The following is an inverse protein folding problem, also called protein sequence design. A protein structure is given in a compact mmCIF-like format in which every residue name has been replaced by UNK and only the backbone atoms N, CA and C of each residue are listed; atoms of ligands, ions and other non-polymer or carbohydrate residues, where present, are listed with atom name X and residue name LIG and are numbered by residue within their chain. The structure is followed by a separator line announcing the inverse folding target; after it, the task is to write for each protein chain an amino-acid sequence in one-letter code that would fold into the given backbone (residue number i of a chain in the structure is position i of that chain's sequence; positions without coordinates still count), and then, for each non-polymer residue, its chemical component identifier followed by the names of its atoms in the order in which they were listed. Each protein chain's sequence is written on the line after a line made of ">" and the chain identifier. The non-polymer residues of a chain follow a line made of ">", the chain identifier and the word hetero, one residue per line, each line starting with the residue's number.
data_IF_959507655400
#
_entry.id   IF_959507655400
#
_cell.length_a   1.000
_cell.length_b   1.000
_cell.length_c   1.000
_cell.angle_alpha   90.00
_cell.angle_beta   90.00
_cell.angle_gamma   90.00
#
_symmetry.space_group_name_H-M   'P 1'
#
loop_
_entity.id
_entity.type
_entity.pdbx_description
1 polymer ?
#
# COMPACT_ATOMS: atom_id res chain seq x y z
N UNK A 1 2.50 59.85 34.58
CA UNK A 1 2.97 58.47 34.95
C UNK A 1 2.29 57.96 33.40
N UNK A 2 3.05 57.90 32.33
CA UNK A 2 2.55 57.03 31.29
C UNK A 2 2.32 55.64 31.10
N UNK A 3 1.31 55.56 30.66
CA UNK A 3 0.97 53.97 30.40
C UNK A 3 1.99 53.01 30.09
N UNK A 4 2.92 53.53 29.48
CA UNK A 4 4.06 52.78 29.02
C UNK A 4 5.32 52.22 29.77
N UNK A 5 5.70 52.94 31.06
CA UNK A 5 6.29 52.80 31.62
C UNK A 5 6.00 51.54 32.65
N UNK A 6 4.74 51.24 32.69
CA UNK A 6 3.96 50.34 34.13
C UNK A 6 4.30 49.21 33.20
N UNK A 7 4.00 48.80 31.60
CA UNK A 7 4.60 47.75 31.16
C UNK A 7 5.51 47.64 30.95
N UNK A 8 6.44 48.15 31.11
CA UNK A 8 7.89 47.82 30.89
C UNK A 8 8.25 47.17 32.18
N UNK A 9 7.68 47.78 33.43
CA UNK A 9 8.34 46.76 34.38
C UNK A 9 7.61 46.04 35.01
N UNK A 10 6.01 45.34 34.19
CA UNK A 10 5.72 43.83 34.37
C UNK A 10 6.01 42.96 33.33
N UNK A 11 7.21 43.13 32.48
CA UNK A 11 7.98 42.71 31.50
C UNK A 11 6.71 41.84 30.24
N UNK A 12 6.00 42.39 29.99
CA UNK A 12 4.87 42.62 29.06
C UNK A 12 4.98 43.05 27.93
N UNK A 13 6.74 42.36 27.39
CA UNK A 13 6.75 42.46 25.85
C UNK A 13 6.12 41.42 25.04
N UNK A 14 5.43 41.65 24.13
CA UNK A 14 4.89 41.22 23.28
C UNK A 14 5.81 40.61 22.41
N UNK A 15 6.53 39.10 22.54
CA UNK A 15 7.80 38.57 21.45
C UNK A 15 7.11 38.61 20.19
N UNK A 16 8.10 39.35 19.06
CA UNK A 16 7.65 39.18 17.50
C UNK A 16 7.45 38.08 16.87
N UNK A 17 8.14 37.16 17.81
CA UNK A 17 8.18 35.69 17.75
C UNK A 17 6.20 35.56 17.67
N UNK A 18 5.80 35.44 18.44
CA UNK A 18 4.20 35.42 19.29
C UNK A 18 3.36 36.37 18.27
N UNK A 19 4.07 37.16 17.59
CA UNK A 19 3.23 37.73 17.01
C UNK A 19 3.10 37.26 15.11
N UNK A 20 3.82 36.70 14.69
CA UNK A 20 4.40 35.68 13.54
C UNK A 20 3.31 34.43 13.77
N UNK A 21 3.39 33.63 14.92
CA UNK A 21 2.30 32.56 15.53
C UNK A 21 0.83 32.87 15.59
N UNK A 22 0.58 34.18 16.12
CA UNK A 22 -0.64 34.40 15.96
C UNK A 22 -1.31 34.89 14.38
N UNK A 23 -0.56 34.88 13.59
CA UNK A 23 -0.95 35.35 12.13
C UNK A 23 -0.73 33.87 11.42
N UNK A 24 -0.73 32.94 12.21
CA UNK A 24 -0.69 31.48 11.23
C UNK A 24 -2.17 31.24 11.02
N UNK A 25 -2.63 31.13 9.84
CA UNK A 25 -3.69 30.53 9.06
C UNK A 25 -4.80 31.68 9.36
N UNK A 26 -4.42 33.20 9.09
CA UNK A 26 -5.14 34.21 8.82
C UNK A 26 -5.21 34.04 6.94
N UNK A 27 -6.14 34.12 6.98
CA UNK A 27 -6.04 34.02 4.80
C UNK A 27 -5.44 35.70 4.07
N UNK A 28 -4.81 35.48 3.52
CA UNK A 28 -4.65 36.53 2.94
C UNK A 28 -3.01 37.34 3.15
N UNK A 29 -2.40 36.15 3.97
CA UNK A 29 -1.35 37.03 4.70
C UNK A 29 0.06 36.03 4.18
N UNK A 30 1.47 36.02 3.65
CA UNK A 30 1.83 35.78 3.47
C UNK A 30 2.40 34.51 4.52
N UNK A 31 2.61 33.00 3.72
CA UNK A 31 3.06 32.01 4.57
C UNK A 31 4.95 32.48 5.42
N UNK A 32 4.59 32.12 6.41
CA UNK A 32 6.11 31.90 7.48
C UNK A 32 6.35 31.01 6.62
N UNK A 33 8.12 31.39 7.30
CA UNK A 33 9.11 30.32 6.63
C UNK A 33 8.83 28.70 6.82
N UNK A 34 8.90 28.55 8.21
CA UNK A 34 8.38 27.32 8.62
C UNK A 34 7.08 26.24 8.07
N UNK A 35 6.27 27.39 7.42
CA UNK A 35 4.79 26.67 6.64
C UNK A 35 5.02 26.47 5.18
N UNK A 36 6.07 27.26 4.76
CA UNK A 36 6.46 27.05 3.25
C UNK A 36 6.96 25.90 2.71
N UNK A 37 8.04 25.74 3.69
CA UNK A 37 8.70 24.12 3.72
C UNK A 37 7.87 22.85 3.87
N UNK A 38 6.64 23.04 4.81
CA UNK A 38 5.14 22.30 4.94
C UNK A 38 4.61 22.21 3.90
N UNK A 39 4.62 22.57 2.47
CA UNK A 39 3.78 22.64 1.67
C UNK A 39 4.01 21.81 0.50
N UNK A 40 3.06 21.08 0.21
CA UNK A 40 3.35 20.38 -1.43
C UNK A 40 2.35 20.16 -2.00
N UNK A 41 2.26 19.92 -3.35
CA UNK A 41 1.39 19.74 -4.86
C UNK A 41 0.91 18.59 -4.39
N UNK A 42 -0.66 18.52 -4.95
CA UNK A 42 -1.67 17.46 -4.72
C UNK A 42 -2.60 17.61 -5.36
N UNK A 43 -2.04 17.32 -6.81
CA UNK A 43 -3.01 17.59 -7.66
C UNK A 43 -4.37 17.06 -8.00
N UNK A 44 -3.73 15.51 -7.35
CA UNK A 44 -5.43 14.34 -7.30
C UNK A 44 -5.86 14.20 -5.98
N UNK A 45 -5.59 15.07 -5.12
CA UNK A 45 -6.07 14.98 -3.82
C UNK A 45 -7.42 15.44 -4.14
N UNK A 46 -8.25 15.21 -3.24
CA UNK A 46 -9.76 14.93 -3.30
C UNK A 46 -9.82 16.54 -1.61
N UNK A 47 -10.34 17.53 -1.58
CA UNK A 47 -10.45 18.49 -0.83
C UNK A 47 -11.33 19.05 0.71
N UNK A 48 -11.84 19.27 1.16
CA UNK A 48 -12.84 19.01 2.03
C UNK A 48 -13.14 20.94 2.19
N UNK A 49 -14.65 21.14 2.37
CA UNK A 49 -14.40 22.42 2.20
C UNK A 49 -14.53 22.54 4.06
N UNK A 50 -13.76 24.51 3.91
CA UNK A 50 -13.15 24.80 4.83
C UNK A 50 -11.73 24.29 4.95
N UNK A 51 -11.10 23.68 4.70
CA UNK A 51 -9.58 23.45 4.62
C UNK A 51 -8.69 24.36 3.88
N UNK A 52 -7.36 24.64 5.08
CA UNK A 52 -6.34 25.44 4.47
C UNK A 52 -5.71 25.12 3.56
N UNK A 53 -5.10 26.14 2.44
CA UNK A 53 -4.17 25.60 1.05
C UNK A 53 -3.64 26.85 1.15
N UNK A 54 -2.35 26.51 0.70
CA UNK A 54 -1.25 27.57 0.32
C UNK A 54 -1.75 28.13 -0.92
N UNK A 55 -1.72 29.03 -1.61
CA UNK A 55 -1.64 29.67 -2.60
C UNK A 55 -1.03 30.61 -3.05
N UNK A 56 0.10 30.85 -4.50
CA UNK A 56 1.14 31.36 -4.99
C UNK A 56 0.00 32.46 -5.81
N UNK A 57 0.88 33.67 -5.24
CA UNK A 57 0.91 35.40 -6.03
C UNK A 57 1.54 35.10 -7.51
N UNK A 58 0.99 36.27 -7.91
CA UNK A 58 1.55 36.53 -8.74
C UNK A 58 3.23 37.37 -8.79
N UNK A 59 3.70 36.98 -8.04
CA UNK A 59 4.61 37.43 -7.50
C UNK A 59 5.71 36.29 -6.88
N UNK A 60 5.21 35.03 -6.59
CA UNK A 60 5.73 33.86 -6.54
C UNK A 60 6.01 33.77 -4.76
N UNK A 61 4.90 34.59 -4.12
CA UNK A 61 5.31 34.37 -2.83
C UNK A 61 3.73 33.89 -2.41
N UNK A 62 4.05 32.56 -1.55
CA UNK A 62 2.75 31.97 -1.05
C UNK A 62 1.78 32.70 -0.14
N UNK A 63 0.34 32.60 0.07
CA UNK A 63 -0.25 33.22 0.95
C UNK A 63 -1.53 31.63 1.67
N UNK A 64 -1.92 32.03 2.42
CA UNK A 64 -3.49 31.53 3.42
C UNK A 64 -4.40 31.64 2.31
N UNK A 65 -5.26 30.58 2.29
CA UNK A 65 -6.06 30.58 1.54
C UNK A 65 -7.17 29.22 1.96
N UNK A 66 -8.61 29.51 2.36
CA UNK A 66 -8.99 28.92 2.44
C UNK A 66 -10.73 28.25 1.40
N UNK A 67 -10.85 26.82 1.04
CA UNK A 67 -11.61 26.13 0.02
C UNK A 67 -12.89 26.26 0.54
N UNK A 68 -13.44 26.96 -0.27
CA UNK A 68 -15.53 26.95 -0.01
C UNK A 68 -15.79 26.19 -0.54
N UNK A 69 -16.07 25.23 -1.84
CA UNK A 69 -16.31 24.46 -2.32
C UNK A 69 -15.51 24.29 -3.33
N UNK A 70 -15.77 22.39 -3.91
CA UNK A 70 -15.09 21.82 -5.07
C UNK A 70 -16.63 22.02 -6.51
N UNK A 71 -15.68 22.31 -7.68
CA UNK A 71 -16.07 21.76 -8.81
C UNK A 71 -15.77 21.09 -9.39
N UNK A 72 -16.05 19.92 -10.74
CA UNK A 72 -15.54 19.46 -11.36
C UNK A 72 -14.53 20.33 -12.67
N UNK A 73 -13.78 20.25 -13.17
CA UNK A 73 -13.28 21.44 -13.99
C UNK A 73 -13.62 20.66 -15.34
N UNK A 74 -12.89 20.95 -16.85
CA UNK A 74 -12.77 20.87 -17.76
C UNK A 74 -11.99 19.44 -18.32
N UNK A 75 -10.97 19.94 -17.31
CA UNK A 75 -9.74 19.07 -17.39
C UNK A 75 -10.46 17.51 -16.49
N UNK A 76 -10.45 16.74 -17.25
CA UNK A 76 -10.85 15.33 -17.04
C UNK A 76 -9.78 14.71 -15.58
N UNK A 77 -10.65 14.68 -14.83
CA UNK A 77 -9.80 13.96 -13.07
C UNK A 77 -9.13 15.13 -12.50
N UNK A 78 -9.30 16.31 -12.89
CA UNK A 78 -8.56 17.68 -12.61
C UNK A 78 -10.13 18.46 -11.65
N UNK A 79 -9.72 18.68 -10.41
CA UNK A 79 -10.89 19.42 -9.49
C UNK A 79 -10.39 20.67 -9.42
N UNK A 80 -11.21 21.92 -9.92
CA UNK A 80 -11.45 23.39 -9.19
C UNK A 80 -11.91 23.41 -7.80
N UNK A 81 -11.08 24.57 -7.66
CA UNK A 81 -11.70 24.89 -6.28
C UNK A 81 -12.04 26.33 -6.03
N UNK A 82 -12.86 27.08 -5.42
CA UNK A 82 -13.01 28.06 -5.01
C UNK A 82 -12.36 28.38 -3.51
N UNK A 83 -11.85 29.23 -3.57
CA UNK A 83 -10.92 29.56 -2.85
C UNK A 83 -10.87 30.91 -2.40
N UNK A 84 -10.78 31.35 -1.02
CA UNK A 84 -11.38 32.10 0.07
C UNK A 84 -9.35 32.95 -0.01
N UNK A 85 -9.66 34.27 -0.41
CA UNK A 85 -7.74 34.63 -0.11
C UNK A 85 -8.29 35.51 0.79
N UNK A 86 -9.09 36.38 1.25
CA UNK A 86 -8.99 37.00 1.75
C UNK A 86 -10.73 37.67 2.70
N UNK A 87 -10.95 38.69 3.21
CA UNK A 87 -12.34 38.99 3.80
C UNK A 87 -13.18 39.06 2.81
N UNK A 88 -12.73 39.45 1.64
CA UNK A 88 -13.43 39.98 0.09
C UNK A 88 -13.08 39.92 -0.95
N UNK A 89 -12.04 38.55 -0.70
CA UNK A 89 -11.75 38.26 -2.11
C UNK A 89 -11.80 36.47 -2.16
N UNK A 90 -12.59 35.97 -3.42
CA UNK A 90 -12.26 34.47 -3.43
C UNK A 90 -12.26 34.20 -5.28
N UNK A 91 -11.60 33.51 -5.19
CA UNK A 91 -10.60 33.08 -6.44
C UNK A 91 -11.35 31.67 -7.40
N UNK A 92 -11.61 31.26 -8.44
CA UNK A 92 -11.19 30.04 -8.80
C UNK A 92 -10.19 29.50 -9.04
N UNK A 93 -9.10 28.09 -8.67
CA UNK A 93 -8.13 28.14 -8.86
C UNK A 93 -8.27 26.29 -9.06
N UNK A 94 -7.64 25.88 -9.87
CA UNK A 94 -7.07 24.42 -9.91
C UNK A 94 -6.70 23.77 -9.16
N UNK A 95 -6.95 22.45 -8.88
CA UNK A 95 -5.95 21.61 -7.99
C UNK A 95 -4.52 21.69 -7.82
N UNK A 96 -4.05 22.20 -9.61
CA UNK A 96 -2.63 21.90 -9.66
C UNK A 96 -2.33 23.36 -9.13
N UNK A 97 -2.81 24.57 -9.21
CA UNK A 97 -2.67 25.68 -8.38
C UNK A 97 -2.07 25.89 -7.06
N UNK A 98 -2.92 24.75 -6.89
CA UNK A 98 -2.87 24.65 -4.74
C UNK A 98 -2.21 23.85 -4.15
N UNK A 99 -1.67 24.38 -3.29
CA UNK A 99 -0.67 23.65 -2.53
C UNK A 99 -1.04 23.28 -0.54
N UNK A 100 -0.78 22.17 -0.87
CA UNK A 100 -1.67 21.47 0.36
C UNK A 100 -0.61 21.44 1.55
N UNK A 101 -0.74 22.32 2.76
CA UNK A 101 0.15 21.58 4.25
C UNK A 101 0.00 19.90 4.60
N UNK A 102 1.32 19.82 4.24
CA UNK A 102 1.42 18.36 4.84
C UNK A 102 0.83 17.64 6.25
N UNK A 103 0.15 16.85 6.31
CA UNK A 103 -0.30 16.76 7.30
C UNK A 103 0.14 16.14 8.31
N UNK A 104 0.34 16.73 9.83
CA UNK A 104 1.39 16.32 10.90
C UNK A 104 0.68 14.71 11.24
N UNK A 105 -0.63 14.42 10.94
CA UNK A 105 -0.94 13.13 11.14
C UNK A 105 -0.28 11.81 10.73
N UNK A 106 0.44 11.44 11.92
CA UNK A 106 0.49 9.94 12.29
C UNK A 106 -0.93 9.09 11.78
N UNK A 107 -0.11 8.61 10.19
CA UNK A 107 -1.02 7.10 10.06
C UNK A 107 -2.40 7.11 9.90
N UNK A 108 -3.17 6.84 9.46
CA UNK A 108 -4.24 6.69 8.78
C UNK A 108 -4.61 6.64 7.21
N UNK A 109 -4.96 6.10 6.28
CA UNK A 109 -4.75 5.88 4.72
C UNK A 109 -3.48 6.29 4.03
N UNK A 110 -2.28 5.94 4.02
CA UNK A 110 -1.51 5.70 3.09
C UNK A 110 -1.87 4.34 2.09
N UNK A 111 -2.88 4.66 1.15
CA UNK A 111 -3.14 3.92 -0.16
C UNK A 111 -1.95 4.16 -1.17
N UNK A 112 -0.91 3.13 -1.02
CA UNK A 112 0.07 3.21 -2.08
C UNK A 112 1.65 3.45 -2.42
N UNK A 113 2.46 3.16 -2.20
CA UNK A 113 3.78 2.66 -2.57
C UNK A 113 4.75 3.42 -2.10
N UNK A 114 5.40 2.84 -0.88
CA UNK A 114 6.67 2.63 -1.07
C UNK A 114 7.32 1.84 0.73
N UNK A 115 7.67 0.47 0.20
CA UNK A 115 9.13 -0.18 1.21
C UNK A 115 9.12 0.69 2.39
N UNK A 116 8.63 0.39 3.49
CA UNK A 116 9.44 -0.62 4.68
C UNK A 116 8.57 -1.22 5.73
N UNK A 117 8.56 -2.29 6.50
CA UNK A 117 9.89 -2.85 6.79
C UNK A 117 9.81 -4.54 6.95
N UNK A 118 10.57 -4.95 7.33
CA UNK A 118 10.96 -6.08 8.08
C UNK A 118 9.97 -7.20 8.64
N UNK A 119 10.00 -8.51 8.48
CA UNK A 119 10.00 -9.74 9.67
C UNK A 119 8.61 -9.63 10.83
N UNK A 120 8.18 -10.93 10.31
CA UNK A 120 7.69 -12.00 11.03
C UNK A 120 6.91 -12.83 10.68
N UNK A 121 6.51 -13.97 11.12
CA UNK A 121 6.31 -15.32 10.57
C UNK A 121 4.34 -15.91 11.14
N UNK A 122 4.30 -16.99 10.87
CA UNK A 122 3.17 -17.74 10.59
C UNK A 122 1.78 -17.48 10.32
N UNK A 123 1.64 -18.57 9.03
CA UNK A 123 0.89 -19.65 9.12
C UNK A 123 -1.22 -19.58 9.30
N UNK A 124 -1.17 -19.62 8.18
CA UNK A 124 -2.19 -20.78 8.21
C UNK A 124 -3.24 -20.28 6.93
N UNK A 125 -3.41 -21.87 6.05
CA UNK A 125 -4.03 -22.29 5.13
C UNK A 125 -5.73 -21.61 5.14
N UNK A 126 -6.15 -21.40 3.76
CA UNK A 126 -7.01 -22.26 3.02
C UNK A 126 -7.06 -21.83 1.59
N UNK A 127 -7.38 -22.58 0.52
CA UNK A 127 -8.00 -23.00 -0.69
C UNK A 127 -9.11 -22.29 -0.69
N UNK A 128 -9.63 -21.49 -2.14
CA UNK A 128 -10.87 -21.52 -2.69
C UNK A 128 -10.73 -20.42 -3.52
N UNK A 129 -11.43 -21.04 -5.13
CA UNK A 129 -11.33 -20.83 -6.35
C UNK A 129 -12.08 -19.49 -7.52
N UNK A 130 -11.22 -18.63 -8.55
CA UNK A 130 -11.42 -17.67 -9.02
C UNK A 130 -12.94 -17.49 -9.74
N UNK A 131 -13.74 -16.47 -9.02
CA UNK A 131 -14.92 -16.17 -9.73
C UNK A 131 -15.24 -14.80 -9.26
N UNK A 132 -14.67 -14.12 -9.73
CA UNK A 132 -15.13 -12.50 -9.33
C UNK A 132 -14.88 -11.95 -10.45
N UNK A 133 -15.97 -10.93 -11.10
CA UNK A 133 -16.34 -10.45 -12.38
C UNK A 133 -15.50 -9.14 -11.77
N UNK A 134 -13.97 -8.39 -12.39
CA UNK A 134 -14.22 -6.69 -12.31
C UNK A 134 -15.28 -6.47 -13.59
N UNK A 135 -15.73 -5.69 -13.15
CA UNK A 135 -16.86 -4.56 -13.77
C UNK A 135 -15.65 -3.80 -14.34
N UNK A 136 -15.17 -3.19 -15.68
CA UNK A 136 -14.20 -2.13 -16.02
C UNK A 136 -15.46 -0.73 -15.67
N UNK A 137 -14.56 0.12 -15.46
CA UNK A 137 -15.34 1.56 -15.79
C UNK A 137 -15.56 1.75 -17.54
N UNK A 138 -16.80 2.44 -17.92
CA UNK A 138 -16.92 2.85 -19.12
C UNK A 138 -15.94 3.06 -20.00
N UNK A 139 -15.13 3.64 -19.64
CA UNK A 139 -13.95 4.54 -19.78
C UNK A 139 -12.67 3.60 -20.43
N UNK A 140 -12.37 2.22 -20.42
CA UNK A 140 -11.87 1.04 -20.78
C UNK A 140 -11.80 0.69 -22.75
N UNK A 141 -10.97 1.61 -23.48
CA UNK A 141 -11.27 0.86 -24.78
C UNK A 141 -10.26 -0.08 -24.80
N UNK A 142 -10.34 -1.31 -25.48
CA UNK A 142 -9.26 -2.59 -25.70
C UNK A 142 -8.62 -2.50 -27.26
N UNK A 143 -7.66 -1.98 -27.23
CA UNK A 143 -7.18 -1.33 -28.76
C UNK A 143 -6.48 -3.33 -29.34
N UNK A 144 -7.65 -3.52 -29.72
CA UNK A 144 -6.90 -4.63 -30.76
C UNK A 144 -5.83 -4.05 -31.60
N UNK A 145 -4.59 -4.74 -32.20
CA UNK A 145 -3.71 -4.83 -33.24
C UNK A 145 -4.77 -5.61 -34.34
N UNK A 146 -5.00 -5.38 -35.21
CA UNK A 146 -4.75 -6.38 -36.66
C UNK A 146 -5.06 -5.43 -37.61
N UNK A 147 -4.26 -5.49 -38.98
CA UNK A 147 -4.63 -4.19 -39.80
C UNK A 147 -4.71 -5.58 -41.25
N UNK A 148 -5.93 -5.74 -41.89
CA UNK A 148 -6.52 -5.72 -43.24
C UNK A 148 -7.65 -4.82 -43.64
N UNK A 149 -7.43 -4.08 -45.01
CA UNK A 149 -8.26 -3.49 -45.42
C UNK A 149 -9.84 -3.63 -45.97
N UNK A 150 -10.85 -3.01 -45.98
CA UNK A 150 -12.15 -3.20 -47.30
C UNK A 150 -13.01 -2.21 -46.19
N UNK A 151 -12.80 -1.39 -47.53
CA UNK A 151 -14.19 -0.37 -47.77
C UNK A 151 -14.87 -0.31 -46.82
N UNK A 152 -15.50 1.85 -46.97
CA UNK A 152 -16.51 2.33 -45.93
C UNK A 152 -17.42 2.16 -46.37
N UNK A 153 -18.26 1.73 -45.57
CA UNK A 153 -19.89 1.95 -46.48
C UNK A 153 -20.63 2.68 -45.25
N UNK A 154 -21.38 3.98 -45.35
CA UNK A 154 -21.77 4.52 -44.30
C UNK A 154 -23.42 4.16 -43.70
N UNK A 155 -23.37 4.67 -42.85
CA UNK A 155 -24.79 4.89 -41.62
C UNK A 155 -24.48 4.63 -40.45
N UNK A 156 -24.34 5.27 -39.33
CA UNK A 156 -25.12 5.84 -38.38
C UNK A 156 -25.01 7.35 -37.68
N UNK A 157 -26.08 8.28 -37.70
CA UNK A 157 -25.80 9.69 -37.05
C UNK A 157 -25.83 9.34 -35.99
N UNK A 158 -25.39 10.38 -35.13
CA UNK A 158 -25.89 11.48 -34.11
C UNK A 158 -25.69 11.10 -32.35
N UNK A 159 -24.41 11.44 -32.14
CA UNK A 159 -24.16 12.28 -30.87
C UNK A 159 -22.81 13.29 -30.55
N UNK A 160 -23.22 14.35 -30.63
CA UNK A 160 -22.25 15.26 -30.79
C UNK A 160 -21.97 15.84 -29.08
N UNK A 161 -20.37 14.97 -28.84
CA UNK A 161 -19.78 15.12 -27.67
C UNK A 161 -18.73 16.23 -28.44
N UNK A 162 -18.92 17.43 -27.81
CA UNK A 162 -17.66 18.41 -28.49
C UNK A 162 -16.17 17.74 -27.21
N UNK A 163 -15.85 16.90 -28.08
CA UNK A 163 -14.46 16.51 -27.74
C UNK A 163 -13.48 17.74 -28.12
N UNK A 164 -12.66 18.39 -27.14
CA UNK A 164 -11.60 19.40 -27.60
C UNK A 164 -11.08 18.37 -28.11
N UNK A 165 -10.49 18.56 -28.87
CA UNK A 165 -8.86 18.15 -29.38
C UNK A 165 -7.55 19.32 -28.79
N UNK A 166 -7.15 18.37 -27.79
CA UNK A 166 -6.24 18.74 -27.24
C UNK A 166 -4.68 18.21 -27.49
N UNK A 167 -3.50 18.80 -28.44
CA UNK A 167 -2.95 19.01 -28.70
C UNK A 167 -1.93 17.93 -28.19
N UNK A 168 -1.23 16.97 -28.65
CA UNK A 168 -0.26 15.91 -28.11
C UNK A 168 0.96 17.06 -27.47
N UNK A 169 1.26 17.99 -28.35
CA UNK A 169 2.35 18.71 -28.28
C UNK A 169 1.82 19.58 -26.41
N UNK A 170 0.99 19.96 -26.45
CA UNK A 170 0.12 20.83 -25.45
C UNK A 170 0.16 19.92 -23.82
N UNK A 171 0.15 18.50 -23.94
CA UNK A 171 -0.27 17.68 -23.00
C UNK A 171 1.32 17.11 -22.41
N UNK A 172 2.16 16.68 -23.31
CA UNK A 172 4.20 16.27 -23.04
C UNK A 172 4.36 17.55 -22.37
N UNK A 173 4.22 19.31 -22.59
CA UNK A 173 4.50 20.43 -22.12
C UNK A 173 3.67 20.32 -20.84
N UNK A 174 3.05 20.31 -20.44
CA UNK A 174 2.41 20.51 -19.28
C UNK A 174 2.43 18.98 -18.16
N UNK A 175 2.70 17.86 -18.76
CA UNK A 175 3.01 17.05 -17.92
C UNK A 175 4.77 17.17 -17.92
N UNK A 176 5.53 17.97 -18.63
CA UNK A 176 7.13 18.02 -18.38
C UNK A 176 7.39 18.83 -17.79
N UNK A 177 6.46 20.51 -17.60
CA UNK A 177 6.29 21.47 -16.15
C UNK A 177 5.70 20.72 -14.89
N UNK A 178 4.75 19.93 -14.69
CA UNK A 178 3.95 19.19 -13.69
C UNK A 178 5.21 18.29 -13.10
N UNK A 179 5.76 17.44 -13.30
CA UNK A 179 7.30 16.66 -13.28
C UNK A 179 8.11 17.47 -13.17
N UNK A 180 8.54 18.60 -13.57
CA UNK A 180 9.74 19.63 -13.00
C UNK A 180 9.38 20.01 -12.07
N UNK A 181 8.22 20.98 -11.66
CA UNK A 181 7.65 21.14 -10.12
C UNK A 181 7.54 20.17 -9.53
N UNK A 182 7.43 18.71 -9.62
CA UNK A 182 7.69 17.65 -8.38
C UNK A 182 9.11 17.21 -8.09
N UNK A 183 9.76 17.71 -8.43
CA UNK A 183 11.67 17.44 -8.94
C UNK A 183 11.13 16.08 -9.18
N UNK A 184 10.72 15.81 -10.31
CA UNK A 184 11.06 14.52 -10.77
C UNK A 184 11.28 14.50 -12.16
N UNK A 185 12.63 14.15 -12.28
CA UNK A 185 13.24 14.36 -13.81
C UNK A 185 13.22 12.80 -14.15
N UNK A 186 12.98 12.75 -15.44
CA UNK A 186 13.40 12.00 -16.64
C UNK A 186 14.07 11.89 -17.77
N UNK A 187 15.18 12.70 -17.05
CA UNK A 187 16.48 12.39 -17.58
C UNK A 187 17.49 10.78 -17.71
N UNK A 188 16.58 9.91 -17.15
CA UNK A 188 17.70 8.71 -17.33
C UNK A 188 17.87 8.31 -18.49
N UNK A 189 19.42 8.33 -19.14
CA UNK A 189 20.01 7.93 -20.58
C UNK A 189 19.61 6.88 -20.61
N UNK A 190 19.56 5.97 -21.84
CA UNK A 190 19.56 5.14 -22.16
C UNK A 190 20.17 4.02 -21.94
N UNK A 191 20.95 4.27 -21.69
CA UNK A 191 22.55 3.41 -20.59
C UNK A 191 22.49 3.18 -19.60
N UNK A 192 21.95 4.28 -19.11
CA UNK A 192 21.50 4.07 -17.48
C UNK A 192 20.55 3.12 -17.21
N UNK A 193 19.26 2.76 -18.29
CA UNK A 193 18.31 2.60 -18.21
C UNK A 193 18.71 0.80 -18.29
N UNK A 194 19.62 0.53 -19.58
CA UNK A 194 20.82 -0.83 -19.89
C UNK A 194 21.13 -1.17 -18.56
N UNK A 195 21.93 -0.11 -17.79
CA UNK A 195 22.51 -0.82 -16.62
C UNK A 195 21.70 -1.06 -15.48
N UNK A 196 20.21 -0.27 -15.49
CA UNK A 196 19.60 -0.76 -14.09
C UNK A 196 18.97 -1.77 -14.57
N UNK A 197 18.31 -2.32 -15.65
CA UNK A 197 18.03 -4.00 -16.16
C UNK A 197 19.03 -4.47 -15.62
N UNK A 198 20.16 -4.78 -16.12
CA UNK A 198 21.12 -5.57 -15.80
C UNK A 198 21.26 -5.76 -14.46
N UNK A 199 21.22 -4.75 -13.44
CA UNK A 199 21.57 -5.26 -12.25
C UNK A 199 20.07 -5.85 -11.52
N UNK A 200 18.74 -5.27 -12.25
CA UNK A 200 17.95 -5.96 -11.53
C UNK A 200 17.47 -7.30 -12.33
N UNK A 201 18.35 -7.48 -13.24
CA UNK A 201 18.36 -9.25 -14.04
C UNK A 201 19.11 -10.07 -12.55
N UNK A 202 20.35 -9.38 -12.57
CA UNK A 202 21.10 -10.03 -11.72
C UNK A 202 20.38 -10.32 -10.35
N UNK A 203 19.89 -9.59 -9.39
CA UNK A 203 19.08 -9.27 -8.60
C UNK A 203 18.35 -10.42 -8.03
N UNK A 204 17.09 -10.28 -9.67
CA UNK A 204 16.52 -11.19 -9.65
C UNK A 204 16.87 -12.66 -9.32
N UNK A 205 17.88 -13.36 -10.13
CA UNK A 205 18.54 -14.41 -10.49
C UNK A 205 18.70 -14.72 -8.83
N UNK A 206 19.95 -13.98 -8.10
CA UNK A 206 20.10 -14.76 -7.15
C UNK A 206 18.73 -14.56 -6.07
N UNK A 207 17.90 -13.70 -6.03
CA UNK A 207 16.38 -14.08 -5.41
C UNK A 207 15.99 -14.98 -5.80
N UNK A 208 15.82 -15.73 -6.94
CA UNK A 208 15.43 -17.07 -7.63
C UNK A 208 16.21 -18.40 -6.80
N UNK A 209 17.30 -18.23 -6.94
CA UNK A 209 18.70 -18.97 -6.43
C UNK A 209 17.96 -19.31 -5.07
N UNK A 210 18.37 -18.28 -4.23
CA UNK A 210 17.91 -18.48 -2.66
C UNK A 210 16.43 -18.89 -2.83
N UNK A 211 15.49 -18.55 -3.34
CA UNK A 211 14.26 -19.11 -2.96
C UNK A 211 13.75 -20.48 -3.21
N UNK A 212 14.25 -20.76 -4.63
CA UNK A 212 14.70 -22.23 -5.04
C UNK A 212 15.39 -23.52 -3.85
N UNK A 213 16.63 -23.09 -3.16
CA UNK A 213 16.95 -23.29 -2.12
C UNK A 213 16.70 -23.41 -0.61
N UNK A 214 15.86 -22.95 -0.33
CA UNK A 214 14.84 -22.11 0.73
C UNK A 214 13.71 -23.58 0.71
N UNK A 215 13.15 -23.55 -0.52
CA UNK A 215 11.93 -24.51 -0.96
C UNK A 215 12.55 -25.85 -0.75
N UNK A 216 13.55 -25.91 -1.19
CA UNK A 216 14.03 -27.55 -1.68
C UNK A 216 14.33 -28.13 0.06
N UNK A 217 15.12 -26.68 0.91
CA UNK A 217 15.64 -26.94 2.13
C UNK A 217 13.83 -26.93 3.04
N UNK A 218 13.15 -27.09 3.19
CA UNK A 218 11.61 -26.67 3.56
C UNK A 218 11.02 -28.34 3.23
N UNK A 219 11.43 -28.22 1.74
CA UNK A 219 10.27 -29.90 1.51
C UNK A 219 11.15 -31.15 2.31
N UNK A 220 12.61 -30.96 2.32
CA UNK A 220 12.64 -31.82 2.83
C UNK A 220 12.79 -32.07 4.69
N UNK A 221 12.73 -30.62 5.21
CA UNK A 221 11.83 -31.06 6.70
C UNK A 221 10.46 -31.35 6.85
N UNK A 222 9.57 -30.93 5.58
CA UNK A 222 8.42 -31.56 5.59
C UNK A 222 8.38 -33.41 5.65
N UNK A 223 9.03 -33.57 4.67
CA UNK A 223 9.25 -35.02 4.65
C UNK A 223 9.63 -36.20 6.03
N UNK A 224 11.12 -35.33 6.16
CA UNK A 224 11.86 -35.80 7.51
C UNK A 224 10.44 -35.80 8.80
N UNK A 225 9.59 -34.64 8.93
CA UNK A 225 8.28 -34.57 9.77
C UNK A 225 7.57 -35.65 9.65
N UNK A 226 7.07 -35.61 8.38
CA UNK A 226 6.05 -36.53 8.14
C UNK A 226 6.64 -38.01 8.31
N UNK A 227 7.87 -38.68 8.17
CA UNK A 227 8.33 -40.06 8.46
C UNK A 227 8.34 -40.18 9.64
N UNK A 228 8.73 -39.00 10.30
CA UNK A 228 9.00 -38.78 11.81
C UNK A 228 7.01 -39.43 12.70
N UNK A 229 5.97 -38.59 12.31
CA UNK A 229 4.62 -38.63 12.40
C UNK A 229 4.45 -39.95 11.95
N UNK A 230 4.48 -40.07 10.42
CA UNK A 230 4.26 -41.82 10.48
C UNK A 230 4.59 -42.74 10.99
N UNK A 231 5.30 -42.93 11.85
CA UNK A 231 6.37 -43.79 12.27
C UNK A 231 5.19 -44.06 13.98
N UNK A 232 5.11 -42.99 14.79
CA UNK A 232 4.21 -42.92 15.70
C UNK A 232 2.76 -43.34 15.57
N UNK A 233 1.96 -43.74 14.22
CA UNK A 233 1.13 -43.99 14.16
C UNK A 233 0.83 -45.46 13.98
N UNK A 234 0.25 -46.60 15.05
CA UNK A 234 -0.53 -47.29 15.30
C UNK A 234 -0.20 -48.58 14.33
N UNK A 235 0.49 -49.27 14.31
CA UNK A 235 0.50 -50.18 13.10
C UNK A 235 -0.59 -50.94 12.66
N UNK A 236 -1.44 -51.02 13.88
CA UNK A 236 -2.43 -51.63 13.47
C UNK A 236 -3.80 -51.18 12.97
N UNK A 237 -4.31 -50.14 13.05
CA UNK A 237 -5.34 -49.68 12.70
C UNK A 237 -4.63 -48.44 11.78
N UNK A 238 -3.44 -47.78 11.84
CA UNK A 238 -2.83 -46.80 10.59
C UNK A 238 -3.47 -45.58 10.41
N UNK A 239 -4.51 -45.52 12.07
CA UNK A 239 -4.63 -44.36 12.25
C UNK A 239 -4.43 -43.64 12.96
N UNK A 240 -4.91 -44.00 14.40
CA UNK A 240 -4.66 -43.53 16.31
C UNK A 240 -2.95 -43.67 16.14
N UNK A 241 -2.66 -42.11 16.96
CA UNK A 241 -1.38 -42.34 17.51
C UNK A 241 -0.55 -43.72 18.68
N UNK A 242 0.64 -43.66 18.56
CA UNK A 242 0.78 -45.05 20.03
C UNK A 242 1.13 -44.23 20.95
N UNK A 243 0.83 -45.04 21.88
CA UNK A 243 0.35 -44.08 23.41
C UNK A 243 0.26 -45.92 24.27
N UNK A 244 0.49 -47.02 24.67
CA UNK A 244 0.99 -48.00 24.66
C UNK A 244 2.32 -48.86 24.36
N UNK A 245 2.62 -49.21 25.41
CA UNK A 245 3.84 -50.38 24.90
C UNK A 245 3.12 -51.40 25.67
N UNK A 246 3.78 -52.73 25.09
CA UNK A 246 3.30 -53.94 25.65
C UNK A 246 4.51 -54.67 26.58
N UNK A 247 4.12 -55.27 27.69
CA UNK A 247 5.49 -55.88 28.03
C UNK A 247 5.15 -57.34 28.35
N UNK A 248 6.17 -58.31 28.52
CA UNK A 248 8.03 -57.41 28.24
C UNK A 248 8.27 -57.47 26.78
N UNK A 249 7.39 -57.53 25.80
CA UNK A 249 8.43 -57.43 24.48
C UNK A 249 8.47 -55.96 24.12
N UNK A 250 8.29 -55.08 24.52
CA UNK A 250 8.35 -53.56 24.06
C UNK A 250 7.58 -52.73 22.94
N UNK A 251 7.05 -53.76 21.86
CA UNK A 251 6.30 -53.59 20.84
C UNK A 251 5.40 -52.26 21.39
N UNK A 252 4.81 -51.42 20.59
CA UNK A 252 3.89 -50.11 20.87
C UNK A 252 2.88 -50.14 19.85
N UNK A 253 1.78 -49.79 20.68
CA UNK A 253 0.15 -49.34 19.78
C UNK A 253 -0.38 -48.48 20.26
N UNK A 254 -1.43 -48.09 19.62
CA UNK A 254 -2.64 -47.71 20.37
C UNK A 254 -3.58 -48.14 21.49
N UNK A 255 -4.04 -47.40 22.60
CA UNK A 255 -5.11 -48.01 23.28
C UNK A 255 -5.84 -48.83 22.67
N UNK A 256 -6.31 -48.01 21.94
CA UNK A 256 -7.82 -48.91 21.48
C UNK A 256 -7.42 -50.18 20.84
N UNK A 257 -6.29 -50.42 20.05
CA UNK A 257 -5.92 -51.67 19.02
C UNK A 257 -5.07 -52.95 20.66
N UNK A 258 -4.62 -52.21 21.73
CA UNK A 258 -4.40 -52.93 22.79
C UNK A 258 -5.66 -53.64 23.22
N UNK A 259 -6.52 -53.01 23.30
CA UNK A 259 -7.83 -53.35 24.03
C UNK A 259 -8.95 -54.52 23.31
N UNK A 260 -8.75 -54.55 21.90
CA UNK A 260 -9.65 -55.26 21.61
C UNK A 260 -8.53 -56.38 20.38
N UNK A 261 -7.71 -56.63 21.09
CA UNK A 261 -6.45 -57.90 20.34
C UNK A 261 -7.67 -59.07 21.06
N UNK A 262 -8.02 -60.15 20.29
CA UNK A 262 -8.15 -61.16 20.32
C UNK A 262 -7.74 -62.12 21.29
N UNK A 263 -6.44 -62.21 21.50
CA UNK A 263 -5.77 -62.51 22.51
C UNK A 263 -4.99 -61.99 23.16
N UNK A 264 -4.43 -62.45 23.86
CA UNK A 264 -3.38 -61.52 25.10
C UNK A 264 -2.06 -62.00 24.23
N UNK A 265 -1.64 -61.82 22.80
CA UNK A 265 -0.25 -61.87 22.23
C UNK A 265 0.02 -60.53 21.60
N UNK A 266 1.43 -60.51 21.51
CA UNK A 266 2.00 -59.49 20.43
C UNK A 266 1.89 -59.56 18.86
N UNK A 267 0.95 -58.57 18.30
CA UNK A 267 0.90 -58.75 16.59
C UNK A 267 2.34 -59.11 15.93
N UNK A 268 3.25 -58.73 16.37
CA UNK A 268 4.68 -58.60 15.90
C UNK A 268 5.42 -59.97 16.69
N UNK A 269 5.91 -60.23 17.54
CA UNK A 269 7.25 -61.07 17.78
C UNK A 269 6.00 -62.50 18.51
N UNK A 270 4.58 -62.28 18.64
CA UNK A 270 3.57 -63.47 19.43
C UNK A 270 3.70 -63.36 20.96
N UNK A 271 4.29 -63.09 21.54
CA UNK A 271 4.78 -63.05 22.90
C UNK A 271 3.80 -63.04 23.65
N UNK A 272 3.49 -63.72 24.44
CA UNK A 272 2.01 -63.36 25.65
C UNK A 272 2.64 -62.00 26.10
N UNK A 273 1.15 -60.88 26.64
CA UNK A 273 1.43 -60.30 26.73
C UNK A 273 0.82 -60.18 28.51
N UNK A 274 1.69 -59.81 29.07
CA UNK A 274 1.36 -59.72 30.59
C UNK A 274 0.76 -58.32 31.33
N UNK A 275 1.20 -57.10 30.76
CA UNK A 275 0.55 -56.07 30.84
C UNK A 275 1.05 -54.99 30.33
N UNK A 276 0.14 -53.84 29.78
CA UNK A 276 0.57 -52.65 28.75
C UNK A 276 0.46 -51.87 30.05
N UNK A 277 1.25 -50.58 29.53
CA UNK A 277 1.95 -49.54 30.10
C UNK A 277 1.59 -48.18 28.76
N UNK A 278 0.70 -46.93 29.65
CA UNK A 278 0.64 -45.82 29.09
C UNK A 278 1.80 -44.79 29.02
N UNK A 279 1.96 -44.54 27.85
CA UNK A 279 3.07 -43.36 27.54
C UNK A 279 2.70 -42.47 26.98
N UNK A 280 3.10 -40.78 27.07
CA UNK A 280 2.84 -39.79 25.92
C UNK A 280 4.04 -39.42 25.67
N UNK A 281 3.88 -38.78 24.15
CA UNK A 281 4.92 -38.30 23.40
C UNK A 281 4.45 -36.81 23.34
N UNK A 282 5.74 -36.42 23.90
CA UNK A 282 5.45 -34.79 24.30
C UNK A 282 6.16 -34.02 23.10
#
# INVERSE_FOLDING_TARGET
>A
MEIPEVLQLLDIYEDPVLIVEKLRGVLGQPLPEADCVNVELAPLRSCLPGELVAVEDGSGALSYGKILREQPSDVAGVSRYEVKLNSSSTRWMLATELYFFRSSRSNTNRNTTSRAQAERLSENSDSISPSENVTLPASVVAIDSDARGGEIVSGFSGVKASTSTISSANVLSAVNDLLSRLNVSLDMSVEDLLAENLRLQRRLEVAEAGRRAAATQIDSVIREKKEVEDSLVCAVCLENRVDRVLIPCGHIYCASCVEQLPRPSCPICRQTIGQSAGFRIS
#
